data_IF_057910852410
#
_entry.id   IF_057910852410
#
_cell.length_a   1.000
_cell.length_b   1.000
_cell.length_c   1.000
_cell.angle_alpha   90.00
_cell.angle_beta   90.00
_cell.angle_gamma   90.00
#
_symmetry.space_group_name_H-M   'P 1'
#
loop_
_entity.id
_entity.type
_entity.pdbx_description
1 polymer ?
#
# COMPACT_ATOMS: atom_id res chain seq x y z
N UNK A 1 -17.85 12.37 36.90
CA UNK A 1 -17.39 13.97 35.71
C UNK A 1 -16.34 13.75 34.93
N UNK A 2 -16.53 12.31 34.20
CA UNK A 2 -15.48 11.19 33.64
C UNK A 2 -15.59 11.44 32.04
N UNK A 3 -17.34 11.78 31.33
CA UNK A 3 -17.77 11.05 30.39
C UNK A 3 -17.56 11.63 28.99
N UNK A 4 -17.36 12.97 29.27
CA UNK A 4 -17.08 14.21 28.11
C UNK A 4 -15.87 14.63 27.57
N UNK A 5 -14.58 13.76 27.84
CA UNK A 5 -13.71 13.65 26.80
C UNK A 5 -13.44 12.96 26.05
N UNK A 6 -13.61 13.96 24.95
CA UNK A 6 -13.35 13.42 23.39
C UNK A 6 -13.51 11.61 22.91
N UNK A 7 -14.05 12.19 21.47
CA UNK A 7 -14.53 10.49 20.62
C UNK A 7 -12.75 10.37 19.98
N UNK A 8 -11.28 10.93 20.44
CA UNK A 8 -10.26 11.11 19.43
C UNK A 8 -9.00 9.93 20.80
N UNK A 9 -9.53 9.68 21.56
CA UNK A 9 -8.61 9.16 22.66
C UNK A 9 -8.23 7.43 22.39
N UNK A 10 -9.22 7.09 21.58
CA UNK A 10 -9.19 5.66 20.97
C UNK A 10 -7.95 5.06 19.83
N UNK A 11 -7.44 6.57 19.44
CA UNK A 11 -6.19 6.21 18.45
C UNK A 11 -4.80 6.69 18.69
N UNK A 12 -4.98 7.07 20.27
CA UNK A 12 -3.42 6.81 20.83
C UNK A 12 -3.18 6.27 21.66
N UNK A 13 -4.01 5.03 22.34
CA UNK A 13 -3.84 3.71 22.54
C UNK A 13 -3.24 2.38 22.17
N UNK A 14 -3.43 2.30 21.09
CA UNK A 14 -3.06 1.46 19.67
C UNK A 14 -1.32 1.77 19.61
N UNK A 15 -0.81 3.47 20.24
CA UNK A 15 0.59 3.35 19.92
C UNK A 15 1.60 3.32 21.09
N UNK A 16 0.31 2.90 22.38
CA UNK A 16 1.42 2.22 23.95
C UNK A 16 1.51 3.71 24.29
N UNK A 17 1.20 4.45 24.41
CA UNK A 17 1.22 6.01 25.45
C UNK A 17 0.68 5.56 26.12
N UNK A 18 1.20 5.59 27.56
CA UNK A 18 0.09 5.52 28.94
C UNK A 18 0.08 6.56 29.18
N UNK A 19 -1.25 6.99 28.66
CA UNK A 19 -1.85 8.46 29.50
C UNK A 19 -1.53 8.61 31.55
N UNK A 20 -1.38 7.86 31.76
CA UNK A 20 -1.08 7.58 33.06
C UNK A 20 -0.25 8.22 33.64
N UNK A 21 0.81 7.99 32.87
CA UNK A 21 2.33 8.42 32.95
C UNK A 21 1.94 10.56 32.87
N UNK A 22 1.45 10.92 32.07
CA UNK A 22 1.05 12.27 32.21
C UNK A 22 0.23 13.10 33.08
N UNK A 23 -0.93 11.88 33.32
CA UNK A 23 -1.90 12.88 34.65
C UNK A 23 -0.77 12.68 36.01
N UNK A 24 0.08 11.44 36.25
CA UNK A 24 0.11 10.94 37.21
C UNK A 24 1.68 12.03 37.83
N UNK A 25 1.95 13.06 36.92
CA UNK A 25 3.32 13.57 37.31
C UNK A 25 3.08 14.76 37.31
N UNK A 26 1.49 15.30 37.98
CA UNK A 26 1.23 16.78 37.90
C UNK A 26 1.62 17.80 37.85
N UNK A 27 2.22 17.79 36.60
CA UNK A 27 2.98 18.95 35.63
C UNK A 27 2.25 20.33 34.66
N UNK A 28 1.60 21.05 35.17
CA UNK A 28 0.62 21.84 34.35
C UNK A 28 1.43 22.01 33.01
N UNK A 29 2.41 21.77 33.34
CA UNK A 29 3.28 22.14 31.61
C UNK A 29 2.65 20.76 30.30
N UNK A 30 2.94 19.63 30.75
CA UNK A 30 2.17 18.63 30.16
C UNK A 30 0.21 18.55 29.41
N UNK A 31 0.38 19.10 30.84
CA UNK A 31 -1.60 19.50 30.38
C UNK A 31 -1.50 20.41 29.43
N UNK A 32 -0.99 21.33 29.15
CA UNK A 32 -1.25 22.51 28.52
C UNK A 32 -0.95 22.03 27.23
N UNK A 33 0.41 21.77 26.84
CA UNK A 33 0.63 20.75 25.63
C UNK A 33 -0.27 19.79 25.05
N UNK A 34 -0.62 18.91 26.39
CA UNK A 34 -1.58 18.25 26.14
C UNK A 34 -2.74 18.75 25.26
N UNK A 35 -3.47 19.78 25.67
CA UNK A 35 -4.75 20.44 24.92
C UNK A 35 -4.39 21.63 23.58
N UNK A 36 -3.04 21.52 24.18
CA UNK A 36 -2.90 22.08 22.38
C UNK A 36 -2.48 20.84 21.34
N UNK A 37 -2.13 19.75 21.40
CA UNK A 37 -2.02 18.37 20.95
C UNK A 37 -3.88 18.10 20.56
N UNK A 38 -4.49 18.21 21.33
CA UNK A 38 -6.43 17.85 21.07
C UNK A 38 -6.55 18.72 20.20
N UNK A 39 -6.37 20.47 20.26
CA UNK A 39 -6.99 21.01 19.26
C UNK A 39 -6.42 21.23 17.83
N UNK A 40 -5.35 20.76 17.50
CA UNK A 40 -5.04 20.30 16.33
C UNK A 40 -5.41 18.84 15.89
N UNK A 41 -5.60 18.26 16.83
CA UNK A 41 -6.27 16.59 16.43
C UNK A 41 -7.70 16.66 15.96
N UNK A 42 -8.20 17.84 16.66
CA UNK A 42 -9.79 18.32 16.25
C UNK A 42 -9.87 18.62 15.32
N UNK A 43 -8.61 19.68 14.23
CA UNK A 43 -9.01 20.50 13.20
C UNK A 43 -8.91 19.97 11.77
N UNK A 44 -10.51 19.42 11.61
CA UNK A 44 -10.66 19.04 10.56
C UNK A 44 -9.79 19.23 9.39
N UNK A 45 -8.77 19.61 8.32
CA UNK A 45 -8.57 20.32 7.37
C UNK A 45 -9.69 20.51 6.16
N UNK A 46 -9.56 21.49 6.01
CA UNK A 46 -10.74 21.62 5.00
C UNK A 46 -10.84 21.14 3.77
N UNK A 47 -11.39 20.55 3.19
CA UNK A 47 -11.34 19.50 1.59
C UNK A 47 -10.56 19.99 0.50
N UNK A 48 -10.47 20.92 0.00
CA UNK A 48 -9.74 21.39 -1.16
C UNK A 48 -8.18 21.24 -0.64
N UNK A 49 -8.25 21.87 0.91
CA UNK A 49 -6.44 21.51 1.07
C UNK A 49 -6.19 20.17 0.88
N UNK A 50 -6.65 19.10 1.68
CA UNK A 50 -6.15 17.85 1.53
C UNK A 50 -6.10 17.33 0.10
N UNK A 51 -6.72 17.51 -0.66
CA UNK A 51 -6.88 16.98 -2.05
C UNK A 51 -6.01 17.73 -2.93
N UNK A 52 -6.14 19.22 -2.46
CA UNK A 52 -4.53 20.06 -3.32
C UNK A 52 -3.20 19.67 -2.99
N UNK A 53 -2.74 19.02 -1.37
CA UNK A 53 -1.77 18.66 -1.30
C UNK A 53 -1.32 17.28 -1.55
N UNK A 54 -2.66 16.18 -1.69
CA UNK A 54 -2.53 15.08 -2.61
C UNK A 54 -1.95 14.65 -3.86
N UNK A 55 -2.77 16.07 -4.71
CA UNK A 55 -2.35 16.00 -6.08
C UNK A 55 -0.77 16.63 -6.23
N UNK A 56 -0.15 17.48 -5.40
CA UNK A 56 0.98 18.05 -5.52
C UNK A 56 1.86 17.16 -5.22
N UNK A 57 1.98 16.12 -4.70
CA UNK A 57 2.75 14.84 -4.19
C UNK A 57 3.15 14.51 -5.52
N UNK A 58 2.48 13.55 -6.35
CA UNK A 58 2.83 13.13 -7.60
C UNK A 58 3.21 14.05 -8.85
N UNK A 59 2.52 15.25 -8.54
CA UNK A 59 3.20 16.69 -9.58
C UNK A 59 4.92 16.83 -9.35
N UNK A 60 4.97 16.90 -8.05
CA UNK A 60 6.39 17.33 -7.57
C UNK A 60 7.44 16.22 -7.18
N UNK A 61 6.76 14.56 -7.65
CA UNK A 61 7.48 13.24 -8.05
C UNK A 61 7.76 13.35 -9.32
N UNK A 62 7.01 13.85 -10.38
CA UNK A 62 7.04 14.03 -11.58
C UNK A 62 8.18 15.17 -11.84
N UNK A 63 8.28 16.39 -11.30
CA UNK A 63 8.56 17.55 -11.46
C UNK A 63 10.26 17.19 -11.15
N UNK A 64 10.40 16.49 -9.70
CA UNK A 64 11.68 15.74 -9.95
C UNK A 64 12.63 14.70 -9.79
N UNK A 65 11.43 13.87 -10.58
CA UNK A 65 11.96 12.65 -12.10
C UNK A 65 12.40 13.45 -12.80
N UNK A 66 11.61 14.66 -13.63
CA UNK A 66 12.48 15.39 -14.87
C UNK A 66 13.22 16.14 -15.01
N UNK A 67 13.54 16.77 -13.39
CA UNK A 67 14.50 17.59 -13.24
C UNK A 67 15.74 16.84 -13.16
N UNK A 68 15.84 15.78 -13.00
CA UNK A 68 17.37 14.77 -12.91
C UNK A 68 17.40 13.63 -14.67
N UNK A 69 16.14 13.33 -14.65
CA UNK A 69 16.17 12.90 -16.19
C UNK A 69 16.38 13.56 -17.43
N UNK A 70 16.59 14.81 -17.34
CA UNK A 70 16.44 15.62 -18.45
C UNK A 70 17.80 15.95 -18.89
N UNK A 71 19.06 16.31 -17.76
CA UNK A 71 20.46 16.37 -17.74
C UNK A 71 20.87 14.94 -18.00
N UNK A 72 20.45 14.00 -17.21
CA UNK A 72 21.17 12.18 -17.39
C UNK A 72 21.18 12.57 -19.22
N UNK A 73 20.02 12.47 -19.74
CA UNK A 73 19.55 12.13 -20.82
C UNK A 73 20.43 12.94 -21.86
N UNK A 74 20.07 14.04 -21.73
CA UNK A 74 20.75 15.20 -22.30
C UNK A 74 22.18 15.18 -22.17
N UNK A 75 22.88 14.39 -21.31
CA UNK A 75 24.57 14.11 -20.79
C UNK A 75 24.95 12.87 -21.75
N UNK A 76 24.34 11.91 -21.93
CA UNK A 76 24.24 10.65 -22.55
C UNK A 76 24.17 10.78 -24.19
N UNK A 77 23.29 11.93 -24.33
CA UNK A 77 22.91 11.88 -25.86
C UNK A 77 23.57 13.49 -26.77
N UNK A 78 24.74 13.60 -25.69
CA UNK A 78 25.79 15.24 -26.24
C UNK A 78 24.57 16.41 -26.90
N UNK A 79 23.74 16.40 -25.52
CA UNK A 79 22.47 17.88 -25.58
C UNK A 79 22.28 17.94 -26.89
N UNK A 80 21.99 16.88 -27.56
CA UNK A 80 20.89 16.84 -28.62
C UNK A 80 19.44 16.92 -28.65
N UNK A 81 18.78 18.00 -28.17
CA UNK A 81 17.39 17.87 -27.87
C UNK A 81 16.87 17.42 -28.87
N UNK A 82 16.68 16.88 -29.82
CA UNK A 82 15.70 16.43 -31.09
C UNK A 82 15.75 15.20 -30.75
N UNK A 83 16.95 14.66 -30.08
CA UNK A 83 16.68 12.95 -29.57
C UNK A 83 16.14 12.79 -28.31
N UNK A 84 16.66 13.66 -27.43
CA UNK A 84 15.78 13.35 -26.06
C UNK A 84 14.47 14.26 -26.20
N UNK A 85 14.05 15.13 -26.84
CA UNK A 85 12.59 14.83 -27.67
C UNK A 85 12.00 13.60 -27.67
N UNK A 86 12.53 13.35 -28.76
CA UNK A 86 12.15 11.73 -29.29
C UNK A 86 12.10 10.64 -28.17
N UNK A 87 13.40 10.48 -27.49
CA UNK A 87 13.50 9.63 -25.94
C UNK A 87 12.30 9.48 -24.87
N UNK A 88 12.02 11.04 -24.90
CA UNK A 88 10.62 11.25 -24.09
C UNK A 88 9.47 10.71 -24.65
N UNK A 89 9.02 11.44 -25.82
CA UNK A 89 8.04 10.38 -26.80
C UNK A 89 8.05 9.15 -26.71
N UNK A 90 9.45 8.76 -27.01
CA UNK A 90 9.36 6.84 -27.06
C UNK A 90 9.13 6.22 -25.32
N UNK A 91 9.13 7.14 -24.62
CA UNK A 91 8.84 6.63 -23.05
C UNK A 91 7.09 6.83 -22.85
N UNK A 92 6.55 7.91 -23.62
CA UNK A 92 4.65 8.02 -23.57
C UNK A 92 4.10 7.00 -24.83
N UNK A 93 5.02 6.34 -25.71
CA UNK A 93 4.12 5.90 -26.70
C UNK A 93 4.58 4.17 -25.90
N UNK A 94 5.66 4.03 -25.16
CA UNK A 94 5.74 2.97 -24.94
C UNK A 94 5.04 2.87 -23.26
N UNK A 95 4.30 3.69 -22.40
CA UNK A 95 3.40 4.01 -21.28
C UNK A 95 2.25 3.82 -21.74
N UNK A 96 1.71 4.72 -22.76
CA UNK A 96 0.42 5.38 -22.97
C UNK A 96 -0.29 4.85 -24.03
N UNK A 97 0.40 5.60 -25.74
CA UNK A 97 -0.48 5.08 -26.64
C UNK A 97 -0.20 4.20 -27.55
N UNK A 98 0.53 2.73 -27.34
CA UNK A 98 0.09 1.87 -27.48
C UNK A 98 -0.66 0.55 -27.01
N UNK A 99 -1.66 0.14 -27.73
CA UNK A 99 -2.52 -0.43 -27.15
C UNK A 99 -2.03 -1.63 -26.25
N UNK A 100 -0.94 -2.28 -26.58
CA UNK A 100 -1.03 -3.30 -25.78
C UNK A 100 0.07 -2.66 -24.59
N UNK A 101 1.25 -1.65 -24.98
CA UNK A 101 1.50 -0.99 -23.79
C UNK A 101 0.89 -0.33 -23.33
N UNK A 102 -0.76 0.29 -23.41
CA UNK A 102 -1.43 1.11 -22.07
C UNK A 102 -1.90 -0.50 -21.17
N UNK A 103 -2.25 -1.52 -21.85
CA UNK A 103 -2.71 -3.26 -21.21
C UNK A 103 -1.54 -3.11 -20.06
N UNK A 104 -0.19 -3.18 -20.37
CA UNK A 104 0.71 -3.68 -19.64
C UNK A 104 0.81 -2.56 -18.62
N UNK A 105 1.28 -1.32 -18.47
CA UNK A 105 1.28 -0.63 -18.00
C UNK A 105 -0.06 -1.08 -16.98
N UNK A 106 -1.58 -1.07 -17.54
CA UNK A 106 -2.43 -1.53 -16.22
C UNK A 106 -2.37 -2.82 -15.78
N UNK A 107 -1.84 -3.76 -16.27
CA UNK A 107 -1.69 -4.91 -15.20
C UNK A 107 -0.01 -4.89 -14.35
N UNK A 108 0.38 -3.83 -14.54
CA UNK A 108 1.50 -3.43 -13.63
C UNK A 108 0.77 -2.41 -12.25
N UNK A 109 0.51 -1.62 -12.78
CA UNK A 109 -0.23 -0.32 -12.13
C UNK A 109 -1.60 -0.77 -11.15
N UNK A 110 -2.56 -1.62 -11.56
CA UNK A 110 -3.59 -2.75 -10.98
C UNK A 110 -3.32 -2.94 -9.63
N UNK A 111 -1.97 -3.90 -9.32
CA UNK A 111 -1.96 -4.49 -8.29
C UNK A 111 -0.97 -3.47 -6.90
N UNK A 112 -0.77 -2.51 -7.31
CA UNK A 112 -0.20 -1.24 -6.93
C UNK A 112 -1.24 -0.48 -6.32
N UNK A 113 -2.47 0.12 -6.96
CA UNK A 113 -3.37 0.67 -6.59
C UNK A 113 -4.45 -0.22 -5.55
N UNK A 114 -4.84 -1.22 -5.84
CA UNK A 114 -5.28 -2.64 -5.14
C UNK A 114 -4.86 -3.37 -3.30
N UNK A 115 -3.77 -3.15 -3.91
CA UNK A 115 -2.85 -3.34 -2.41
C UNK A 115 -2.42 -1.53 -1.62
N UNK A 116 -2.49 -0.75 -2.07
CA UNK A 116 -2.66 0.84 -1.24
C UNK A 116 -3.59 0.98 -0.79
N UNK A 117 -4.89 0.43 -1.47
CA UNK A 117 -6.19 0.60 -1.14
C UNK A 117 -6.47 -0.46 0.03
N UNK A 118 -6.26 -1.63 0.36
CA UNK A 118 -5.96 -2.68 1.19
C UNK A 118 -5.72 -2.55 2.33
N UNK A 119 -4.05 -1.73 1.81
CA UNK A 119 -3.63 -1.35 3.86
C UNK A 119 -4.08 -0.23 4.22
N UNK A 120 -4.39 0.49 3.56
CA UNK A 120 -5.18 2.04 3.85
C UNK A 120 -6.56 1.46 4.91
N UNK A 121 -7.21 0.43 4.46
CA UNK A 121 -8.49 0.05 5.23
C UNK A 121 -7.31 -0.84 6.22
N UNK A 122 -6.28 -1.47 6.29
CA UNK A 122 -6.02 -1.76 7.83
C UNK A 122 -5.54 -1.11 8.34
N UNK A 123 -4.55 -0.08 8.27
CA UNK A 123 -4.43 1.04 9.10
C UNK A 123 -6.03 1.66 9.78
N UNK A 124 -6.83 1.78 8.76
CA UNK A 124 -7.84 2.40 9.71
C UNK A 124 -8.62 1.73 11.00
N UNK A 125 -8.43 -0.01 10.69
CA UNK A 125 -8.41 -0.68 12.02
C UNK A 125 -7.40 -0.95 13.02
N UNK A 126 -6.17 -0.12 12.95
CA UNK A 126 -4.66 0.29 14.44
C UNK A 126 -4.00 -1.45 13.65
N UNK A 127 -4.32 -1.98 12.33
CA UNK A 127 -3.51 -3.20 12.30
C UNK A 127 -2.38 -2.64 11.22
N UNK A 128 -0.89 -2.87 11.44
CA UNK A 128 0.56 -2.44 10.81
C UNK A 128 1.02 -3.74 9.79
N UNK A 129 0.04 -3.63 8.94
CA UNK A 129 0.34 -4.80 7.94
C UNK A 129 1.02 -4.80 6.97
N UNK A 130 2.48 -5.44 6.76
CA UNK A 130 3.52 -5.19 5.58
C UNK A 130 3.18 -6.34 4.95
N UNK A 131 2.60 -7.18 4.59
CA UNK A 131 2.09 -8.56 4.05
C UNK A 131 1.65 -8.74 3.14
N UNK A 132 1.49 -7.30 2.35
CA UNK A 132 0.32 -7.19 1.26
C UNK A 132 1.24 -8.38 0.04
N UNK A 133 2.46 -7.75 -0.30
CA UNK A 133 3.04 -8.89 -1.13
C UNK A 133 2.90 -10.24 -1.06
N UNK A 134 3.33 -11.22 -0.12
CA UNK A 134 2.53 -12.50 -0.02
C UNK A 134 1.26 -12.51 -0.17
N UNK A 135 0.66 -11.48 0.29
CA UNK A 135 -0.98 -11.70 0.40
C UNK A 135 -0.91 -11.84 -1.64
N UNK A 136 -0.72 -10.79 -2.30
CA UNK A 136 -0.79 -10.95 -3.28
C UNK A 136 -0.13 -11.83 -4.34
N UNK A 137 1.28 -12.66 -3.71
CA UNK A 137 1.95 -13.77 -4.42
C UNK A 137 0.60 -14.81 -4.32
N UNK A 138 0.18 -15.01 -3.18
CA UNK A 138 -0.83 -16.27 -2.75
C UNK A 138 -1.81 -16.31 -3.91
N UNK A 139 -2.44 -15.17 -3.49
CA UNK A 139 -3.36 -14.70 -4.56
C UNK A 139 -3.18 -15.02 -6.04
N UNK A 140 -2.35 -14.58 -6.14
CA UNK A 140 -2.22 -14.82 -7.84
C UNK A 140 -1.41 -15.89 -8.20
N UNK A 141 -0.93 -17.20 -7.45
CA UNK A 141 -0.79 -18.06 -7.54
C UNK A 141 -2.37 -18.98 -7.54
N UNK A 142 -3.27 -18.85 -6.38
CA UNK A 142 -4.53 -19.76 -6.42
C UNK A 142 -5.09 -19.29 -8.22
N UNK A 143 -5.01 -17.92 -8.60
CA UNK A 143 -5.73 -17.12 -9.75
C UNK A 143 -5.11 -17.85 -10.84
N UNK A 144 -3.86 -17.96 -11.27
CA UNK A 144 -3.21 -19.42 -11.83
C UNK A 144 -3.41 -20.58 -11.88
N UNK A 145 -3.57 -20.99 -10.47
CA UNK A 145 -3.43 -22.45 -10.75
C UNK A 145 -5.49 -22.43 -11.11
N UNK A 146 -6.40 -22.01 -11.18
CA UNK A 146 -8.17 -21.99 -11.90
C UNK A 146 -7.49 -21.74 -12.86
N UNK A 147 -6.96 -20.86 -13.56
CA UNK A 147 -6.90 -20.49 -14.77
C UNK A 147 -6.22 -21.44 -15.73
N UNK A 148 -5.87 -22.24 -15.12
CA UNK A 148 -4.40 -23.19 -16.06
C UNK A 148 -5.52 -24.50 -15.68
N UNK A 149 -5.64 -24.97 -14.93
CA UNK A 149 -6.08 -26.11 -14.43
C UNK A 149 -7.95 -26.26 -14.52
N UNK A 150 -8.65 -25.18 -14.57
CA UNK A 150 -10.15 -25.61 -15.18
C UNK A 150 -11.08 -24.98 -16.46
N UNK A 151 -10.72 -26.18 -17.16
CA UNK A 151 -11.49 -25.20 -18.70
C UNK A 151 -12.53 -25.00 -18.81
N UNK A 152 -12.85 -23.85 -18.12
CA UNK A 152 -14.50 -22.77 -18.20
C UNK A 152 -14.56 -21.88 -19.41
N UNK A 153 -15.72 -21.52 -19.65
CA UNK A 153 -16.32 -20.62 -20.84
C UNK A 153 -15.67 -18.98 -20.30
N UNK A 154 -15.20 -18.03 -20.97
CA UNK A 154 -14.21 -17.07 -20.61
C UNK A 154 -14.79 -16.07 -19.88
N UNK A 155 -16.11 -15.91 -19.71
CA UNK A 155 -16.65 -14.85 -18.51
C UNK A 155 -16.59 -15.61 -17.27
N UNK A 156 -17.40 -16.88 -16.91
CA UNK A 156 -17.21 -17.46 -16.05
C UNK A 156 -15.53 -18.02 -15.74
N UNK A 157 -14.81 -18.16 -16.46
CA UNK A 157 -13.21 -18.68 -15.96
C UNK A 157 -13.35 -17.68 -15.43
N UNK A 158 -13.08 -15.98 -15.99
CA UNK A 158 -12.30 -14.80 -15.22
C UNK A 158 -12.73 -14.57 -13.71
N UNK A 159 -14.13 -14.95 -13.84
CA UNK A 159 -14.68 -14.70 -12.35
C UNK A 159 -14.30 -15.76 -11.53
N UNK A 160 -14.26 -17.15 -11.74
CA UNK A 160 -13.48 -18.46 -11.05
C UNK A 160 -12.43 -17.52 -10.58
N UNK A 161 -11.32 -17.49 -11.67
CA UNK A 161 -9.75 -17.00 -11.07
C UNK A 161 -9.87 -15.60 -10.17
N UNK A 162 -10.33 -14.86 -10.30
CA UNK A 162 -10.67 -13.63 -9.47
C UNK A 162 -11.29 -14.15 -7.87
N UNK A 163 -12.13 -14.56 -7.96
CA UNK A 163 -13.03 -15.69 -6.96
C UNK A 163 -11.36 -16.76 -6.05
N UNK A 164 -10.93 -17.09 -6.76
CA UNK A 164 -10.05 -18.37 -5.84
C UNK A 164 -8.38 -17.11 -5.86
N UNK A 165 -8.41 -15.94 -6.64
CA UNK A 165 -7.17 -15.41 -5.93
C UNK A 165 -7.65 -14.55 -4.85
N UNK A 166 -8.67 -14.10 -4.66
CA UNK A 166 -9.30 -13.10 -3.77
C UNK A 166 -9.04 -13.98 -2.43
N UNK A 167 -9.79 -15.67 -3.04
CA UNK A 167 -9.89 -16.60 -1.54
C UNK A 167 -8.79 -17.06 -0.98
N UNK A 168 -7.24 -16.89 -2.14
CA UNK A 168 -6.31 -17.44 -1.28
C UNK A 168 -5.69 -16.18 -1.11
N UNK A 169 -5.18 -15.28 -1.37
CA UNK A 169 -4.96 -13.58 -0.66
C UNK A 169 -5.37 -13.40 0.67
N UNK A 170 -6.72 -13.91 0.64
CA UNK A 170 -8.00 -13.77 2.26
C UNK A 170 -7.03 -14.81 2.82
N UNK A 171 -7.17 -15.89 2.90
CA UNK A 171 -6.65 -17.19 3.29
C UNK A 171 -4.97 -16.86 3.82
N UNK A 172 -4.49 -16.33 3.19
CA UNK A 172 -3.31 -15.79 3.74
C UNK A 172 -2.56 -14.89 4.17
N UNK A 173 -3.60 -14.01 4.23
CA UNK A 173 -3.83 -12.45 5.22
C UNK A 173 -4.40 -13.01 6.38
N UNK A 174 -5.04 -13.80 7.07
CA UNK A 174 -5.76 -14.75 7.89
C UNK A 174 -4.97 -15.25 8.73
N UNK A 175 -3.44 -15.47 8.52
CA UNK A 175 -2.59 -16.36 9.48
C UNK A 175 -2.22 -16.05 10.06
N UNK A 176 -1.76 -14.77 9.66
CA UNK A 176 -0.45 -13.39 10.64
C UNK A 176 -2.21 -12.66 11.93
N UNK A 177 -3.39 -12.74 11.28
CA UNK A 177 -4.12 -11.52 12.23
C UNK A 177 -4.64 -13.33 12.88
N UNK A 178 -4.71 -14.46 12.71
CA UNK A 178 -4.82 -15.53 13.82
C UNK A 178 -3.78 -15.56 14.63
N UNK A 179 -2.34 -15.53 14.25
CA UNK A 179 -1.41 -15.71 14.90
C UNK A 179 -1.57 -14.53 16.30
N UNK A 180 -1.81 -13.43 16.01
CA UNK A 180 -2.05 -12.19 16.95
C UNK A 180 -2.92 -12.76 17.81
N UNK A 181 -4.09 -12.99 17.21
CA UNK A 181 -5.23 -13.39 17.90
C UNK A 181 -5.16 -14.51 19.37
N UNK A 182 -4.29 -15.25 18.82
CA UNK A 182 -4.10 -16.68 19.97
C UNK A 182 -2.96 -16.41 20.76
N UNK A 183 -1.65 -15.91 20.11
CA UNK A 183 -0.61 -15.21 20.37
C UNK A 183 0.27 -13.99 20.92
N UNK A 184 -0.83 -13.14 20.66
CA UNK A 184 0.38 -12.12 20.23
C UNK A 184 0.71 -11.39 20.41
N UNK A 185 1.55 -11.99 19.03
CA UNK A 185 3.24 -12.07 18.81
C UNK A 185 2.67 -10.39 17.76
N UNK A 186 3.66 -9.93 17.05
CA UNK A 186 3.90 -8.35 16.71
C UNK A 186 3.19 -8.70 14.75
N UNK A 187 2.53 -8.40 14.86
CA UNK A 187 1.93 -8.43 12.92
C UNK A 187 2.95 -8.01 12.05
N UNK A 188 3.93 -7.15 12.40
CA UNK A 188 4.63 -6.34 11.30
C UNK A 188 5.81 -7.48 11.46
N UNK A 189 6.37 -8.12 12.26
CA UNK A 189 7.17 -9.51 12.18
C UNK A 189 6.69 -10.77 11.85
N UNK A 190 5.39 -11.10 12.26
CA UNK A 190 4.62 -12.03 11.32
C UNK A 190 4.46 -12.39 9.51
N UNK A 191 4.05 -10.70 9.68
CA UNK A 191 3.65 -10.58 8.06
C UNK A 191 5.08 -10.44 7.11
N UNK A 192 5.86 -10.03 7.31
CA UNK A 192 7.22 -9.86 6.65
C UNK A 192 7.57 -10.88 6.88
N UNK A 193 8.09 -12.05 7.60
CA UNK A 193 8.30 -13.64 7.56
C UNK A 193 7.17 -14.23 6.62
N UNK A 194 5.69 -14.26 6.70
CA UNK A 194 4.65 -14.82 5.94
C UNK A 194 5.45 -14.14 3.83
N UNK A 195 6.06 -13.08 3.95
CA UNK A 195 5.99 -12.89 2.56
C UNK A 195 7.33 -13.36 2.25
N UNK A 196 7.98 -14.10 2.77
CA UNK A 196 9.37 -15.08 2.59
C UNK A 196 8.74 -16.06 2.24
N UNK A 197 8.24 -16.57 3.25
CA UNK A 197 7.30 -18.22 2.97
C UNK A 197 6.72 -18.03 1.42
N UNK A 198 6.10 -16.92 1.14
CA UNK A 198 5.27 -16.98 0.19
C UNK A 198 6.14 -16.80 -1.30
N UNK A 199 7.04 -16.02 -0.98
CA UNK A 199 8.18 -15.88 -2.20
C UNK A 199 8.78 -17.60 -2.54
N UNK A 200 9.25 -18.55 -1.13
CA UNK A 200 9.88 -19.48 -1.17
C UNK A 200 8.85 -20.66 -1.96
N UNK A 201 7.58 -20.33 -1.42
CA UNK A 201 6.33 -21.44 -2.09
C UNK A 201 6.31 -21.37 -3.54
N UNK A 202 5.98 -20.33 -4.38
CA UNK A 202 6.11 -19.93 -5.23
C UNK A 202 6.95 -20.38 -5.91
N UNK A 203 8.31 -20.38 -5.95
CA UNK A 203 9.77 -20.38 -6.52
C UNK A 203 9.66 -21.81 -6.32
N UNK A 204 9.13 -22.69 -5.16
CA UNK A 204 9.22 -24.23 -5.22
C UNK A 204 8.26 -24.89 -6.17
N UNK A 205 6.91 -24.00 -5.99
CA UNK A 205 5.95 -24.64 -7.03
C UNK A 205 6.12 -24.58 -8.50
N UNK A 206 7.00 -23.29 -8.78
CA UNK A 206 7.24 -23.25 -10.25
C UNK A 206 8.40 -23.92 -10.74
N UNK A 207 9.61 -24.78 -9.30
CA UNK A 207 10.51 -25.46 -9.81
C UNK A 207 10.69 -26.60 -9.58
N UNK A 208 9.08 -27.15 -9.14
CA UNK A 208 8.96 -28.61 -9.08
C UNK A 208 8.62 -29.39 -10.31
N UNK A 209 8.31 -28.57 -11.36
CA UNK A 209 8.03 -28.68 -12.66
C UNK A 209 9.54 -27.92 -13.69
#
# INVERSE_FOLDING_TARGET
MSDQITPGLNHFESFGVDQKMAIKDGNQRWQSKWEEYCRVAEAKPKFYRTVGRQLMTPLLAIATALLITVPIIGFTLNWDWAKVAVTYGGLLDGALFKQYAFANTLVSAIPLMFTGLALSLGFRTGVFNIGASGQFLMGATCAVWVGYALPLPPGIHLLAALTAGISGGAAWGAIPGFLKAQFGSHEVINTIMLNYLAFFLQDWLVKIR
#
